data_IF_813377508864
#
_entry.id   IF_813377508864
#
_cell.length_a   1.000
_cell.length_b   1.000
_cell.length_c   1.000
_cell.angle_alpha   90.00
_cell.angle_beta   90.00
_cell.angle_gamma   90.00
#
_symmetry.space_group_name_H-M   'P 1'
#
loop_
_entity.id
_entity.type
_entity.pdbx_description
1 polymer ?
#
# COMPACT_ATOMS: atom_id res chain seq x y z
N UNK A 1 -11.92 -6.95 -36.05
CA UNK A 1 -12.55 -5.47 -35.27
C UNK A 1 -12.15 -5.14 -33.75
N UNK A 2 -11.72 -6.25 -33.32
CA UNK A 2 -11.70 -6.41 -31.40
C UNK A 2 -10.34 -5.74 -31.07
N UNK A 3 -9.07 -5.37 -31.79
CA UNK A 3 -8.00 -5.56 -31.40
C UNK A 3 -7.69 -3.45 -31.33
N UNK A 4 -8.67 -2.84 -32.37
CA UNK A 4 -8.65 -1.39 -32.54
C UNK A 4 -9.56 -0.96 -31.61
N UNK A 5 -10.32 -1.74 -30.65
CA UNK A 5 -11.64 -1.19 -29.92
C UNK A 5 -10.71 -1.39 -28.50
N UNK A 6 -10.05 -2.03 -28.57
CA UNK A 6 -9.55 -2.65 -27.10
C UNK A 6 -7.80 -1.45 -27.32
N UNK A 7 -7.50 -1.27 -28.28
CA UNK A 7 -6.55 0.04 -28.09
C UNK A 7 -7.02 1.84 -28.22
N UNK A 8 -8.36 1.80 -28.37
CA UNK A 8 -8.74 3.02 -28.33
C UNK A 8 -9.25 3.30 -26.99
N UNK A 9 -9.56 2.05 -26.30
CA UNK A 9 -9.90 1.59 -24.57
C UNK A 9 -8.60 2.47 -23.96
N UNK A 10 -7.41 1.11 -24.18
CA UNK A 10 -6.33 1.74 -23.27
C UNK A 10 -5.73 3.58 -23.83
N UNK A 11 -6.20 3.86 -24.90
CA UNK A 11 -5.51 5.26 -25.13
C UNK A 11 -6.16 6.16 -24.41
N UNK A 12 -7.76 6.34 -24.29
CA UNK A 12 -8.49 6.68 -22.76
C UNK A 12 -8.37 6.28 -21.71
N UNK A 13 -7.84 5.40 -21.42
CA UNK A 13 -7.21 5.55 -20.08
C UNK A 13 -6.00 5.97 -19.48
N UNK A 14 -4.78 6.09 -20.90
CA UNK A 14 -3.53 6.73 -20.87
C UNK A 14 -3.79 7.87 -20.93
N UNK A 15 -4.71 8.79 -21.55
CA UNK A 15 -5.25 10.35 -21.53
C UNK A 15 -5.86 10.70 -20.28
N UNK A 16 -6.58 10.03 -19.71
CA UNK A 16 -7.28 10.38 -18.76
C UNK A 16 -6.02 10.38 -16.96
N UNK A 17 -4.61 9.28 -17.11
CA UNK A 17 -3.58 9.19 -16.55
C UNK A 17 -3.09 10.26 -16.78
N UNK A 18 -2.67 10.28 -17.94
CA UNK A 18 -1.69 11.73 -18.44
C UNK A 18 -2.23 13.19 -17.16
N UNK A 19 -3.19 13.61 -17.76
CA UNK A 19 -4.09 14.53 -16.90
C UNK A 19 -4.06 14.86 -15.82
N UNK A 20 -3.96 13.19 -14.94
CA UNK A 20 -3.70 13.08 -13.44
C UNK A 20 -2.33 13.52 -13.46
N UNK A 21 -1.45 12.96 -13.83
CA UNK A 21 0.03 13.46 -13.35
C UNK A 21 0.28 14.63 -13.93
N UNK A 22 -0.36 15.65 -15.21
CA UNK A 22 -0.48 17.25 -15.08
C UNK A 22 -0.64 17.85 -14.01
N UNK A 23 -2.10 17.24 -13.55
CA UNK A 23 -2.87 18.07 -12.84
C UNK A 23 -1.83 18.47 -10.92
N UNK A 24 -1.53 17.00 -10.72
CA UNK A 24 -0.10 16.87 -9.81
C UNK A 24 0.91 17.78 -10.00
N UNK A 25 1.92 17.51 -10.49
CA UNK A 25 2.75 18.24 -11.27
C UNK A 25 2.69 19.28 -11.23
N UNK A 26 1.26 20.00 -11.48
CA UNK A 26 0.75 21.45 -11.57
C UNK A 26 0.91 22.16 -10.10
N UNK A 27 0.04 21.60 -9.56
CA UNK A 27 -0.02 21.47 -7.73
C UNK A 27 0.92 22.17 -7.16
N UNK A 28 1.97 21.15 -7.44
CA UNK A 28 3.55 21.19 -6.22
C UNK A 28 3.01 20.71 -5.22
N UNK A 29 2.22 20.38 -4.72
CA UNK A 29 1.81 19.89 -3.11
C UNK A 29 2.61 18.72 -2.91
N UNK A 30 3.08 17.85 -3.26
CA UNK A 30 4.08 16.67 -2.79
C UNK A 30 4.97 16.76 -3.32
N UNK A 31 5.80 16.04 -2.30
CA UNK A 31 7.31 15.72 -1.95
C UNK A 31 7.80 14.62 -2.96
N UNK A 32 6.80 13.96 -3.88
CA UNK A 32 7.22 13.61 -5.47
C UNK A 32 6.99 13.76 -6.59
N UNK A 33 7.59 13.17 -7.21
CA UNK A 33 7.00 13.09 -8.91
C UNK A 33 6.33 12.19 -9.53
N UNK A 34 5.14 12.81 -10.34
CA UNK A 34 4.46 11.39 -11.18
C UNK A 34 5.00 11.65 -12.14
N UNK A 35 5.00 10.60 -13.06
CA UNK A 35 5.43 10.47 -14.56
C UNK A 35 4.88 9.69 -15.36
N UNK A 36 4.95 9.37 -16.46
CA UNK A 36 4.66 8.54 -17.17
C UNK A 36 5.37 7.15 -17.11
N UNK A 37 4.22 5.63 -17.31
CA UNK A 37 5.20 4.86 -16.54
C UNK A 37 4.70 3.48 -17.74
N UNK A 38 5.11 2.10 -16.91
CA UNK A 38 4.37 1.35 -18.26
C UNK A 38 3.36 1.03 -17.55
N UNK A 39 2.77 1.24 -16.43
CA UNK A 39 1.09 0.97 -15.94
C UNK A 39 0.08 2.19 -16.84
N UNK A 40 0.08 3.08 -17.60
CA UNK A 40 0.17 4.58 -17.84
C UNK A 40 -1.54 4.13 -18.58
N UNK A 41 -1.83 3.01 -19.15
CA UNK A 41 -2.60 2.20 -19.85
C UNK A 41 -3.58 1.70 -18.88
N UNK A 42 -3.47 1.55 -17.92
CA UNK A 42 -3.79 0.69 -16.52
C UNK A 42 -4.80 1.51 -15.64
N UNK A 43 -5.89 1.10 -15.21
CA UNK A 43 -7.02 1.42 -14.43
C UNK A 43 -6.30 1.14 -13.02
N UNK A 44 -6.83 2.31 -11.84
CA UNK A 44 -6.00 1.86 -10.40
C UNK A 44 -6.82 0.23 -9.92
N UNK A 45 -7.96 0.50 -10.70
CA UNK A 45 -8.50 -1.40 -10.11
C UNK A 45 -7.69 -2.67 -10.34
N UNK A 46 -7.71 -2.26 -12.22
CA UNK A 46 -6.62 -3.88 -12.65
C UNK A 46 -5.12 -3.65 -12.31
N UNK A 47 -4.31 -2.29 -11.52
CA UNK A 47 -3.32 -2.78 -11.53
C UNK A 47 -3.46 -2.70 -9.64
N UNK A 48 -4.31 -2.72 -8.90
CA UNK A 48 -4.49 -3.41 -7.44
C UNK A 48 -4.65 -4.75 -7.77
N UNK A 49 -5.55 -5.47 -8.50
CA UNK A 49 -6.01 -6.72 -9.15
C UNK A 49 -4.82 -7.34 -9.73
N UNK A 50 -4.01 -7.17 -10.55
CA UNK A 50 -2.80 -7.64 -10.98
C UNK A 50 -1.29 -7.47 -9.73
N UNK A 51 -1.45 -6.40 -9.40
CA UNK A 51 0.00 -6.47 -8.84
C UNK A 51 -0.19 -6.32 -6.70
N UNK A 52 -1.70 -6.05 -6.74
CA UNK A 52 -1.28 -6.37 -5.00
C UNK A 52 -1.11 -7.90 -5.05
N UNK A 53 -0.09 -7.94 -3.64
CA UNK A 53 0.35 -9.37 -3.10
C UNK A 53 -0.31 -9.98 -2.08
N UNK A 54 -1.37 -9.67 -2.16
CA UNK A 54 -2.61 -10.44 -1.12
C UNK A 54 -2.61 -10.21 0.02
N UNK A 55 -2.13 -9.12 0.47
CA UNK A 55 -2.02 -8.47 1.54
C UNK A 55 -3.70 -8.38 1.82
N UNK A 56 -4.14 -8.79 2.25
CA UNK A 56 -5.41 -9.03 3.21
C UNK A 56 -5.37 -8.71 4.65
N UNK A 57 -5.27 -6.99 4.62
CA UNK A 57 -5.46 -6.26 5.72
C UNK A 57 -6.23 -6.65 7.10
N UNK A 58 -6.33 -7.87 7.45
CA UNK A 58 -7.55 -8.19 8.49
C UNK A 58 -8.32 -6.86 9.04
N UNK A 59 -9.36 -6.79 9.16
CA UNK A 59 -10.30 -5.67 9.58
C UNK A 59 -9.86 -5.52 10.97
N UNK A 60 -9.01 -5.61 11.69
CA UNK A 60 -9.26 -5.47 13.10
C UNK A 60 -9.10 -3.94 13.25
N UNK A 61 -10.44 -3.49 13.24
CA UNK A 61 -10.12 -2.30 13.88
C UNK A 61 -10.05 -3.04 15.67
N UNK A 62 -8.79 -2.30 16.10
CA UNK A 62 -8.64 -1.89 17.83
C UNK A 62 -9.88 -0.89 17.73
N UNK A 63 -10.67 -1.50 18.35
CA UNK A 63 -12.01 -1.05 19.29
C UNK A 63 -11.44 -0.49 19.99
N UNK A 64 -11.46 0.90 20.50
CA UNK A 64 -10.53 1.61 21.37
C UNK A 64 -10.77 1.32 22.81
N UNK A 65 -10.72 0.39 23.26
CA UNK A 65 -10.42 -0.31 24.60
C UNK A 65 -9.81 0.67 25.01
N UNK A 66 -9.87 1.24 26.19
CA UNK A 66 -8.83 2.08 27.07
C UNK A 66 -7.97 1.34 26.96
N UNK A 67 -6.33 1.56 27.16
CA UNK A 67 -5.48 0.84 27.80
C UNK A 67 -5.76 0.46 28.79
N UNK A 68 -5.41 -0.53 29.04
CA UNK A 68 -6.01 -1.73 29.64
C UNK A 68 -4.21 -1.96 29.73
N UNK A 69 -2.99 -1.35 30.35
CA UNK A 69 -2.16 -1.44 30.74
C UNK A 69 -1.90 -3.12 31.68
N UNK A 70 -2.19 -4.24 31.17
CA UNK A 70 -1.78 -5.35 31.57
C UNK A 70 -0.38 -5.35 31.66
N UNK A 71 0.06 -4.82 32.52
CA UNK A 71 1.60 -5.49 33.64
C UNK A 71 1.89 -6.68 32.90
N UNK A 72 3.58 -7.14 32.18
CA UNK A 72 3.80 -7.85 31.85
C UNK A 72 3.97 -8.43 33.45
N UNK A 73 3.75 -9.24 34.09
CA UNK A 73 4.00 -10.06 35.24
C UNK A 73 5.47 -10.83 35.05
N UNK A 74 6.35 -10.51 35.32
CA UNK A 74 7.53 -10.49 36.01
C UNK A 74 7.80 -12.01 36.84
N UNK A 75 6.57 -12.81 37.17
CA UNK A 75 6.96 -13.53 38.35
C UNK A 75 7.20 -15.43 38.13
N UNK A 76 7.46 -15.20 36.60
CA UNK A 76 7.98 -16.81 36.30
C UNK A 76 9.05 -16.99 35.57
N UNK A 77 10.39 -15.68 36.08
CA UNK A 77 11.59 -15.77 35.49
C UNK A 77 12.15 -16.59 36.57
N UNK A 78 12.55 -17.88 36.84
CA UNK A 78 13.67 -18.32 37.17
C UNK A 78 15.15 -18.05 36.79
N UNK A 79 15.71 -17.82 37.97
CA UNK A 79 17.19 -17.54 37.90
C UNK A 79 17.94 -18.43 36.83
N UNK A 80 17.47 -19.98 36.41
CA UNK A 80 17.83 -20.12 35.79
C UNK A 80 17.52 -20.29 34.17
N UNK A 81 16.72 -19.64 33.78
CA UNK A 81 16.34 -18.96 32.18
C UNK A 81 17.49 -17.12 31.87
N UNK A 82 18.30 -17.20 32.58
CA UNK A 82 19.01 -16.12 32.59
C UNK A 82 20.45 -16.59 31.72
N UNK A 83 20.79 -16.52 30.48
CA UNK A 83 21.70 -17.24 29.89
C UNK A 83 23.16 -16.30 30.34
N UNK A 84 24.07 -17.22 30.85
CA UNK A 84 25.41 -16.24 31.84
C UNK A 84 26.17 -16.18 30.65
N UNK A 85 26.02 -15.83 29.06
CA UNK A 85 27.13 -15.31 28.00
C UNK A 85 26.83 -13.94 27.54
N UNK A 86 26.65 -12.68 28.56
CA UNK A 86 26.89 -11.26 28.05
C UNK A 86 28.73 -11.31 28.31
N UNK A 87 29.01 -11.49 27.10
CA UNK A 87 30.35 -11.25 27.17
C UNK A 87 30.53 -9.75 26.66
#
# INVERSE_FOLDING_TARGET
>A
MSRLLESLNRLMIFKENLKFIESISKAGNLSYKLGINELADITSEELFTKYSTGLNMPSSHPSSSPLSSTEFKINDLTDDDIPSNLD
#
